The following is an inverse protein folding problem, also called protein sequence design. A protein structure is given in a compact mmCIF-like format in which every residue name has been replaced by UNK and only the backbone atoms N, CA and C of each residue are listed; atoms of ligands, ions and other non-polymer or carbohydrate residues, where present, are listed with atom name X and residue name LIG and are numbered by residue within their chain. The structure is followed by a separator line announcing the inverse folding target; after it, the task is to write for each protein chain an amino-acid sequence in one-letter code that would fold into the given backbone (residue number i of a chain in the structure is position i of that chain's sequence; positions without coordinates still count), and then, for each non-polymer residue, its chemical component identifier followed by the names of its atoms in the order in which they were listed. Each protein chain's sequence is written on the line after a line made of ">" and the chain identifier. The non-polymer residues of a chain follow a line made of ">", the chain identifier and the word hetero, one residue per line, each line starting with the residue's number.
data_IF_572965684523
#
_entry.id   IF_572965684523
#
_cell.length_a   1.000
_cell.length_b   1.000
_cell.length_c   1.000
_cell.angle_alpha   90.00
_cell.angle_beta   90.00
_cell.angle_gamma   90.00
#
_symmetry.space_group_name_H-M   'P 1'
#
loop_
_entity.id
_entity.type
_entity.pdbx_description
1 polymer ?
#
# COMPACT_ATOMS: atom_id res chain seq x y z
N UNK A 1 -13.91 -10.26 -21.73
CA UNK A 1 -13.64 -9.14 -22.70
C UNK A 1 -12.29 -8.58 -22.26
N UNK A 2 -11.01 -8.17 -22.83
CA UNK A 2 -10.07 -7.89 -22.47
C UNK A 2 -9.83 -6.97 -21.32
N UNK A 3 -9.55 -6.94 -19.88
CA UNK A 3 -8.80 -6.05 -19.49
C UNK A 3 -8.35 -4.95 -19.57
N UNK A 4 -7.15 -4.68 -21.07
CA UNK A 4 -6.85 -3.84 -21.79
C UNK A 4 -8.33 -2.94 -22.71
N UNK A 5 -9.52 -3.13 -23.00
CA UNK A 5 -10.01 -2.82 -23.48
C UNK A 5 -11.34 -1.93 -22.48
N UNK A 6 -11.32 -2.62 -20.85
CA UNK A 6 -11.92 -1.90 -19.80
C UNK A 6 -10.85 -0.57 -19.68
N UNK A 7 -10.02 -1.17 -19.42
CA UNK A 7 -8.96 0.16 -19.09
C UNK A 7 -8.80 1.55 -19.72
N UNK A 8 -9.06 0.95 -21.58
CA UNK A 8 -9.27 2.32 -22.43
C UNK A 8 -10.25 3.07 -21.79
N UNK A 9 -11.44 2.53 -21.62
CA UNK A 9 -12.42 3.07 -21.37
C UNK A 9 -12.61 4.36 -19.79
N UNK A 10 -11.68 3.17 -19.33
CA UNK A 10 -12.01 4.37 -17.73
C UNK A 10 -10.88 4.86 -17.66
N UNK A 11 -9.66 4.82 -18.74
CA UNK A 11 -8.69 6.19 -18.74
C UNK A 11 -9.30 7.25 -19.92
N UNK A 12 -9.72 7.32 -20.46
CA UNK A 12 -10.83 8.10 -21.43
C UNK A 12 -11.51 8.93 -20.71
N UNK A 13 -12.71 8.23 -20.01
CA UNK A 13 -13.13 8.85 -18.75
C UNK A 13 -12.51 9.60 -18.00
N UNK A 14 -11.39 9.44 -17.32
CA UNK A 14 -10.40 10.05 -16.23
C UNK A 14 -10.78 11.30 -17.28
N UNK A 15 -9.79 11.38 -18.28
CA UNK A 15 -9.19 12.37 -19.18
C UNK A 15 -10.11 13.19 -19.44
N UNK A 16 -11.61 12.89 -19.44
CA UNK A 16 -12.76 13.41 -19.87
C UNK A 16 -12.81 14.19 -18.27
N UNK A 17 -12.75 13.48 -17.56
CA UNK A 17 -13.48 14.48 -16.16
C UNK A 17 -12.39 15.34 -15.71
N UNK A 18 -11.11 15.08 -16.12
CA UNK A 18 -10.18 16.21 -15.67
C UNK A 18 -9.99 17.39 -16.37
N UNK A 19 -9.83 17.23 -17.99
CA UNK A 19 -10.02 18.36 -18.97
C UNK A 19 -11.19 18.51 -19.91
N UNK A 20 -12.36 18.70 -19.03
CA UNK A 20 -13.91 19.09 -18.90
C UNK A 20 -14.28 18.72 -20.24
N UNK A 21 -14.77 17.31 -20.58
CA UNK A 21 -15.01 16.85 -22.11
C UNK A 21 -14.80 17.04 -23.21
N UNK A 22 -13.96 17.85 -23.80
CA UNK A 22 -12.65 17.64 -24.69
C UNK A 22 -11.57 16.46 -24.40
N UNK A 23 -11.31 15.47 -25.84
CA UNK A 23 -9.64 14.76 -25.46
C UNK A 23 -8.51 15.93 -25.81
N UNK A 24 -8.24 16.12 -24.44
CA UNK A 24 -6.68 17.09 -24.31
C UNK A 24 -5.72 16.39 -25.44
N UNK A 25 -5.28 17.78 -26.01
CA UNK A 25 -3.86 17.29 -27.15
C UNK A 25 -3.26 16.04 -26.09
N UNK A 26 -2.79 15.07 -27.08
CA UNK A 26 -1.80 14.04 -26.57
C UNK A 26 -2.38 13.06 -25.52
N UNK A 27 -4.13 12.99 -25.41
CA UNK A 27 -4.58 11.81 -24.62
C UNK A 27 -4.48 10.28 -25.30
N UNK A 28 -4.20 10.55 -26.52
CA UNK A 28 -4.26 8.98 -27.67
C UNK A 28 -2.88 8.16 -26.90
N UNK A 29 -2.03 9.22 -27.13
CA UNK A 29 -0.32 8.82 -27.20
C UNK A 29 -0.40 8.48 -25.47
N UNK A 30 -0.56 9.33 -24.52
CA UNK A 30 -0.58 9.07 -22.97
C UNK A 30 -0.57 7.43 -22.93
N UNK A 31 -2.29 7.46 -23.29
CA UNK A 31 -2.91 6.10 -23.18
C UNK A 31 -2.24 4.57 -23.78
N UNK A 32 -1.68 5.01 -25.01
CA UNK A 32 -0.64 4.10 -25.65
C UNK A 32 0.39 3.79 -24.89
N UNK A 33 0.81 4.92 -24.30
CA UNK A 33 2.30 4.31 -23.18
C UNK A 33 2.12 3.75 -22.02
N UNK A 34 0.62 4.14 -21.42
CA UNK A 34 0.57 3.47 -20.07
C UNK A 34 -0.02 1.72 -20.66
N UNK A 35 -0.23 1.50 -21.99
CA UNK A 35 -0.25 0.06 -22.02
C UNK A 35 0.63 -0.26 -22.32
N UNK A 36 1.50 0.19 -22.88
CA UNK A 36 2.86 -0.53 -23.17
C UNK A 36 3.74 -0.82 -22.11
N UNK A 37 3.83 0.72 -21.10
CA UNK A 37 3.98 0.01 -20.10
C UNK A 37 3.86 -1.34 -19.19
N UNK A 38 2.09 -1.45 -18.98
CA UNK A 38 2.25 -2.67 -18.36
C UNK A 38 1.77 -3.94 -19.33
N UNK A 39 2.39 -3.43 -20.43
CA UNK A 39 2.93 -5.06 -21.77
C UNK A 39 4.41 -5.48 -21.23
N UNK A 40 5.21 -4.18 -21.15
CA UNK A 40 6.78 -4.16 -21.15
C UNK A 40 6.63 -4.61 -19.30
N UNK A 41 5.77 -4.35 -18.69
CA UNK A 41 5.67 -5.25 -17.23
C UNK A 41 5.72 -6.86 -17.07
N UNK A 42 4.56 -6.71 -17.58
CA UNK A 42 3.73 -8.26 -18.09
C UNK A 42 4.86 -9.48 -18.44
N UNK A 43 5.83 -8.78 -19.97
CA UNK A 43 6.95 -9.54 -20.88
C UNK A 43 8.21 -9.49 -19.62
N UNK A 44 8.29 -9.60 -18.55
CA UNK A 44 9.36 -9.82 -18.02
C UNK A 44 8.99 -10.87 -16.62
N UNK A 45 8.09 -11.48 -16.80
CA UNK A 45 7.53 -12.75 -15.88
C UNK A 45 8.60 -13.23 -16.71
N UNK A 46 8.52 -14.42 -15.48
CA UNK A 46 9.55 -15.80 -15.61
C UNK A 46 9.43 -16.70 -14.88
N UNK A 47 9.80 -18.06 -15.14
CA UNK A 47 9.45 -18.94 -14.66
C UNK A 47 10.45 -19.35 -13.51
N UNK A 48 9.11 -19.71 -12.54
CA UNK A 48 9.60 -20.11 -11.30
C UNK A 48 9.89 -21.27 -11.01
N UNK A 49 10.60 -21.69 -9.65
CA UNK A 49 11.05 -22.95 -9.37
C UNK A 49 10.17 -24.32 -9.59
N UNK A 50 9.17 -23.87 -9.60
CA UNK A 50 8.23 -24.63 -9.33
C UNK A 50 7.22 -25.11 -10.94
N UNK A 51 8.03 -24.33 -12.02
CA UNK A 51 7.24 -23.92 -13.51
C UNK A 51 5.89 -23.40 -13.46
N UNK A 52 5.48 -22.47 -12.40
CA UNK A 52 4.62 -20.87 -12.54
C UNK A 52 5.43 -20.12 -13.27
N UNK A 53 4.61 -19.42 -13.47
CA UNK A 53 5.11 -17.86 -14.56
C UNK A 53 4.47 -16.80 -13.12
N UNK A 54 5.76 -16.30 -12.58
CA UNK A 54 5.81 -15.48 -11.88
C UNK A 54 6.73 -13.75 -12.04
N UNK A 55 6.12 -13.09 -11.72
CA UNK A 55 7.29 -11.29 -11.71
C UNK A 55 7.90 -11.43 -10.38
N UNK A 56 9.28 -11.47 -10.60
CA UNK A 56 10.38 -11.87 -9.50
C UNK A 56 10.59 -10.23 -9.34
N UNK A 57 10.30 -9.15 -10.11
CA UNK A 57 10.47 -7.68 -9.45
C UNK A 57 9.37 -7.18 -8.45
N UNK A 58 10.01 -6.53 -7.28
CA UNK A 58 8.70 -5.74 -6.13
C UNK A 58 8.99 -4.33 -6.34
N UNK A 59 10.02 -3.43 -7.09
CA UNK A 59 10.21 -2.23 -7.18
C UNK A 59 10.37 -2.13 -8.58
N UNK A 60 9.05 -1.13 -9.36
CA UNK A 60 8.81 -0.76 -10.96
C UNK A 60 9.15 0.90 -10.80
N UNK A 61 10.10 1.59 -11.43
CA UNK A 61 10.19 2.71 -11.83
C UNK A 61 9.58 2.87 -13.40
N UNK A 62 9.30 3.85 -13.90
CA UNK A 62 8.47 4.01 -14.52
C UNK A 62 9.14 5.45 -15.06
N UNK A 63 10.05 6.32 -15.60
CA UNK A 63 10.32 7.07 -16.55
C UNK A 63 9.51 7.86 -17.75
N UNK A 64 9.41 9.04 -17.63
CA UNK A 64 7.93 9.52 -19.19
C UNK A 64 8.74 10.53 -18.79
N UNK A 65 9.03 11.09 -20.68
CA UNK A 65 9.33 12.07 -20.82
C UNK A 65 8.00 13.55 -20.83
N UNK A 66 8.34 14.31 -20.52
CA UNK A 66 7.33 15.19 -20.43
C UNK A 66 8.13 16.76 -21.11
N UNK A 67 8.24 16.97 -22.35
CA UNK A 67 8.64 17.79 -23.26
C UNK A 67 8.00 19.38 -22.82
N UNK A 68 6.76 19.48 -22.43
CA UNK A 68 5.69 20.34 -22.12
C UNK A 68 4.90 20.27 -21.00
N UNK A 69 4.52 21.17 -20.22
CA UNK A 69 3.86 21.15 -19.09
C UNK A 69 2.37 20.68 -19.40
N UNK A 70 1.90 20.82 -19.97
CA UNK A 70 0.65 20.26 -20.89
C UNK A 70 0.67 18.90 -20.75
N UNK A 71 2.13 17.78 -21.73
CA UNK A 71 2.29 17.23 -21.66
C UNK A 71 2.42 16.04 -19.98
N UNK A 72 2.88 16.76 -19.58
CA UNK A 72 3.28 16.46 -18.11
C UNK A 72 2.09 16.44 -17.61
N UNK A 73 1.08 17.38 -17.16
CA UNK A 73 -0.04 17.13 -16.67
C UNK A 73 -1.02 16.15 -16.96
N UNK A 74 -1.02 15.77 -18.33
CA UNK A 74 -1.89 14.64 -18.98
C UNK A 74 -1.11 13.41 -18.56
N UNK A 75 0.13 13.57 -18.25
CA UNK A 75 0.66 12.09 -17.90
C UNK A 75 0.40 11.66 -16.46
N UNK A 76 0.72 12.64 -15.66
CA UNK A 76 0.71 12.54 -14.27
C UNK A 76 -1.31 12.20 -13.80
N UNK A 77 -2.30 12.84 -14.76
CA UNK A 77 -3.28 12.94 -14.45
C UNK A 77 -3.97 11.07 -15.22
N UNK A 78 -3.09 10.41 -15.40
CA UNK A 78 -3.27 8.95 -16.25
C UNK A 78 -2.41 8.41 -15.31
N UNK A 79 -0.96 8.70 -14.99
CA UNK A 79 -0.09 7.66 -14.24
C UNK A 79 -0.12 7.85 -12.87
N UNK A 80 -1.14 7.58 -12.43
CA UNK A 80 -1.45 7.32 -10.46
C UNK A 80 -0.43 6.52 -9.73
N UNK A 81 0.27 6.89 -9.34
CA UNK A 81 0.91 5.29 -8.56
C UNK A 81 0.13 4.33 -7.89
N UNK A 82 -1.30 4.35 -7.36
CA UNK A 82 -1.94 3.78 -6.80
C UNK A 82 -2.78 3.20 -7.71
N UNK A 83 -2.92 3.66 -8.65
CA UNK A 83 -3.86 3.00 -9.78
C UNK A 83 -3.56 2.02 -10.79
N UNK A 84 -1.97 2.68 -11.11
CA UNK A 84 -1.37 2.15 -11.96
C UNK A 84 -0.74 0.19 -11.50
N UNK A 85 -0.63 0.67 -10.20
CA UNK A 85 -0.07 -0.17 -9.22
C UNK A 85 -1.72 -1.73 -9.56
N UNK A 86 -2.68 -1.28 -8.86
CA UNK A 86 -3.51 -2.16 -9.02
C UNK A 86 -3.93 -3.11 -10.52
N UNK A 87 -3.71 -1.77 -11.53
CA UNK A 87 -3.72 -2.28 -13.16
C UNK A 87 -2.98 -3.41 -13.47
N UNK A 88 -1.31 -3.18 -12.60
CA UNK A 88 0.17 -3.82 -13.15
C UNK A 88 -0.64 -5.31 -12.52
N UNK A 89 -0.97 -5.54 -11.04
CA UNK A 89 -1.66 -6.64 -10.51
C UNK A 89 -2.37 -7.22 -11.09
N UNK A 90 -3.91 -6.91 -12.18
CA UNK A 90 -4.83 -7.03 -12.85
C UNK A 90 -4.07 -8.06 -13.98
N UNK A 91 -3.08 -6.80 -14.65
CA UNK A 91 -2.60 -7.22 -16.11
C UNK A 91 -1.41 -8.62 -15.93
N UNK A 92 -1.19 -8.67 -14.46
CA UNK A 92 -0.57 -9.95 -13.99
C UNK A 92 -0.89 -10.70 -13.89
N UNK A 93 -2.10 -10.57 -12.95
CA UNK A 93 -3.10 -12.18 -12.83
C UNK A 93 -3.78 -12.05 -14.19
N UNK A 94 -3.92 -11.81 -15.14
CA UNK A 94 -4.58 -12.10 -16.47
C UNK A 94 -3.48 -12.86 -17.36
N UNK A 95 -2.33 -12.65 -17.56
CA UNK A 95 -1.51 -13.46 -18.08
C UNK A 95 -1.08 -14.70 -17.21
N UNK A 96 -1.82 -15.06 -15.74
CA UNK A 96 -1.34 -16.04 -15.14
C UNK A 96 0.05 -15.95 -14.59
N UNK A 97 -0.16 -14.79 -14.16
CA UNK A 97 1.36 -14.42 -13.49
C UNK A 97 1.43 -14.13 -11.77
N UNK A 98 1.99 -14.85 -11.24
CA UNK A 98 1.65 -14.18 -9.36
C UNK A 98 2.64 -13.51 -9.42
N UNK A 99 2.52 -12.45 -8.62
CA UNK A 99 2.57 -11.09 -8.40
C UNK A 99 3.54 -11.12 -7.34
N UNK A 100 4.36 -10.50 -6.86
CA UNK A 100 4.75 -10.18 -5.18
C UNK A 100 3.79 -9.56 -4.19
N UNK A 101 3.89 -9.65 -3.16
CA UNK A 101 2.83 -9.39 -2.38
C UNK A 101 2.80 -8.01 -1.85
N UNK A 102 4.35 -7.54 -1.47
CA UNK A 102 4.54 -6.00 -1.93
C UNK A 102 5.28 -5.66 -3.27
N UNK A 103 4.53 -4.93 -4.10
CA UNK A 103 4.82 -3.93 -4.78
C UNK A 103 4.71 -2.75 -4.92
N UNK A 104 5.97 -1.90 -5.45
CA UNK A 104 6.22 -0.43 -5.23
C UNK A 104 6.33 0.21 -6.41
N UNK A 105 5.73 1.14 -7.00
CA UNK A 105 6.08 1.81 -8.00
C UNK A 105 5.81 3.35 -7.74
N UNK A 106 7.06 3.51 -8.66
CA UNK A 106 7.48 5.07 -8.46
C UNK A 106 7.53 5.50 -10.13
N UNK A 107 7.19 6.46 -10.21
CA UNK A 107 6.44 7.52 -11.79
C UNK A 107 7.51 9.14 -11.45
N UNK A 108 8.46 8.96 -12.42
CA UNK A 108 9.45 9.66 -12.50
C UNK A 108 9.32 10.77 -13.90
N UNK A 109 9.79 12.16 -14.01
CA UNK A 109 9.58 13.35 -14.83
C UNK A 109 11.37 13.37 -15.09
N UNK A 110 12.51 12.84 -15.90
CA UNK A 110 13.35 13.37 -15.94
C UNK A 110 13.64 14.38 -16.92
N UNK A 111 13.74 15.67 -16.09
CA UNK A 111 14.41 16.76 -17.22
C UNK A 111 14.81 16.75 -18.66
N UNK A 112 15.78 15.37 -19.04
CA UNK A 112 16.77 15.14 -20.08
C UNK A 112 16.36 13.39 -20.19
N UNK A 113 15.57 12.85 -20.76
CA UNK A 113 15.28 11.55 -21.52
C UNK A 113 15.27 11.82 -22.58
N UNK A 114 16.26 10.36 -22.70
CA UNK A 114 16.95 9.96 -24.22
C UNK A 114 15.71 8.99 -25.05
N UNK A 115 14.85 9.05 -24.51
CA UNK A 115 13.71 8.10 -24.43
C UNK A 115 12.30 8.40 -23.96
N UNK A 116 11.05 8.12 -24.70
CA UNK A 116 9.75 8.76 -24.16
C UNK A 116 9.33 8.17 -22.95
N UNK A 117 9.52 6.69 -22.98
CA UNK A 117 9.42 6.29 -21.92
C UNK A 117 10.15 5.22 -21.34
N UNK A 118 10.86 4.78 -20.01
CA UNK A 118 11.40 3.59 -19.30
C UNK A 118 11.06 3.37 -18.70
N UNK A 119 10.73 1.62 -18.54
CA UNK A 119 10.46 0.80 -17.30
C UNK A 119 11.56 0.00 -17.10
N UNK A 120 11.61 0.18 -15.91
CA UNK A 120 13.05 -0.39 -14.94
C UNK A 120 11.77 -1.20 -13.76
N UNK A 121 12.80 -2.70 -14.45
CA UNK A 121 11.89 -3.60 -12.90
C UNK A 121 13.10 -3.79 -11.99
N UNK A 122 13.17 -3.88 -10.91
CA UNK A 122 14.44 -4.03 -9.88
C UNK A 122 13.47 -5.09 -8.45
N UNK A 123 14.33 -6.07 -8.70
CA UNK A 123 13.90 -7.37 -7.38
C UNK A 123 14.86 -6.23 -6.16
N UNK A 124 14.08 -5.91 -5.11
CA UNK A 124 15.06 -5.50 -4.07
C UNK A 124 15.79 -6.94 -4.01
N UNK A 125 17.00 -6.76 -4.26
CA UNK A 125 17.76 -7.93 -3.62
C UNK A 125 17.59 -8.57 -1.93
N UNK A 126 17.47 -9.47 -1.54
CA UNK A 126 17.25 -9.66 -0.58
C UNK A 126 18.82 -9.28 0.39
N UNK A 127 18.73 -8.22 1.33
CA UNK A 127 19.77 -7.25 1.62
C UNK A 127 20.99 -8.00 1.42
N UNK A 128 21.93 -7.82 0.32
CA UNK A 128 22.78 -8.61 1.17
C UNK A 128 23.50 -6.91 1.67
N UNK A 129 24.25 -7.79 3.28
CA UNK A 129 24.96 -6.99 3.80
C UNK A 129 25.01 -5.29 3.07
N UNK A 130 24.68 -4.77 3.64
CA UNK A 130 25.57 -3.42 3.04
C UNK A 130 25.85 -3.04 3.81
N UNK A 131 27.35 -2.99 4.05
CA UNK A 131 28.61 -2.48 4.33
C UNK A 131 28.32 -1.11 4.17
N UNK A 132 27.80 -0.14 4.66
CA UNK A 132 27.36 1.18 5.03
C UNK A 132 26.34 1.17 6.16
N UNK A 133 26.85 1.24 7.29
CA UNK A 133 26.16 1.17 8.77
C UNK A 133 25.24 2.55 8.69
N UNK A 134 24.69 2.77 8.03
CA UNK A 134 22.94 2.96 8.62
C UNK A 134 22.49 2.45 9.81
N UNK A 135 22.80 2.96 10.90
CA UNK A 135 22.49 2.04 12.39
C UNK A 135 21.06 1.81 12.44
N UNK A 136 21.07 0.41 12.10
CA UNK A 136 19.79 -0.05 12.20
C UNK A 136 19.25 -0.07 13.51
N UNK A 137 18.22 0.37 14.04
CA UNK A 137 17.45 0.51 15.40
C UNK A 137 17.50 -1.04 15.54
N UNK A 138 17.82 -1.43 17.10
CA UNK A 138 17.20 -2.88 17.10
C UNK A 138 15.12 -2.64 17.28
N UNK A 139 14.95 -3.42 17.28
CA UNK A 139 13.41 -3.90 17.71
C UNK A 139 13.21 -3.41 19.04
N UNK A 140 12.36 -2.86 19.59
CA UNK A 140 12.27 -2.15 20.80
C UNK A 140 10.92 -3.06 20.96
N UNK A 141 10.21 -3.98 21.99
CA UNK A 141 9.55 -4.40 21.87
C UNK A 141 8.10 -3.64 22.38
N UNK A 142 7.32 -4.15 22.62
CA UNK A 142 6.04 -2.52 22.82
C UNK A 142 5.07 -3.67 23.64
N UNK A 143 4.04 -3.17 24.03
CA UNK A 143 2.62 -3.46 24.42
C UNK A 143 1.47 -2.62 23.86
N UNK A 144 0.42 -3.68 23.33
CA UNK A 144 -1.11 -2.84 23.43
C UNK A 144 -1.91 -3.32 24.08
N UNK A 145 -2.39 -2.65 24.86
CA UNK A 145 -3.45 -2.88 25.83
C UNK A 145 -4.41 -2.30 25.91
N UNK A 146 -5.47 -3.37 25.70
CA UNK A 146 -6.89 -2.70 25.38
C UNK A 146 -7.72 -2.02 26.70
N UNK A 147 -7.95 -0.88 26.49
CA UNK A 147 -8.80 0.02 27.18
C UNK A 147 -9.98 0.51 27.05
N UNK A 148 -10.44 -0.04 25.45
CA UNK A 148 -11.87 -0.29 25.11
C UNK A 148 -12.13 -0.75 24.28
N UNK A 149 -13.55 -1.53 24.39
CA UNK A 149 -13.45 -2.74 23.58
C UNK A 149 -13.19 -4.16 24.59
N UNK A 150 -13.64 -5.76 23.20
CA UNK A 150 -13.17 -6.85 23.75
C UNK A 150 -12.32 -7.31 22.60
N UNK A 151 -10.39 -7.04 23.02
CA UNK A 151 -9.86 -7.90 21.27
C UNK A 151 -9.28 -9.19 21.77
N UNK A 152 -8.78 -9.92 20.95
CA UNK A 152 -8.34 -11.35 21.12
C UNK A 152 -7.28 -11.84 22.15
N UNK A 153 -6.78 -10.74 22.81
CA UNK A 153 -5.35 -10.58 23.40
C UNK A 153 -5.29 -9.07 24.48
N UNK A 154 -6.51 -9.24 25.67
CA UNK A 154 -6.47 -7.86 26.06
C UNK A 154 -4.49 -6.92 26.35
N UNK A 155 -3.74 -7.55 26.58
CA UNK A 155 -2.29 -7.40 26.77
C UNK A 155 -1.11 -7.83 25.64
N UNK A 156 -1.12 -7.18 24.15
CA UNK A 156 -0.30 -8.01 23.16
C UNK A 156 0.92 -7.33 23.41
N UNK A 157 1.43 -8.45 23.23
CA UNK A 157 3.26 -7.93 23.03
C UNK A 157 3.58 -7.60 21.39
N UNK A 158 4.19 -6.84 21.06
CA UNK A 158 4.41 -6.65 20.09
C UNK A 158 6.02 -6.88 19.52
N UNK A 159 6.39 -7.80 19.45
CA UNK A 159 7.52 -8.28 19.17
C UNK A 159 8.72 -8.53 17.96
N UNK A 160 7.40 -8.24 16.89
CA UNK A 160 8.03 -8.14 15.71
C UNK A 160 7.81 -6.90 14.27
N UNK A 161 8.37 -6.86 13.62
CA UNK A 161 8.13 -5.57 12.72
C UNK A 161 7.10 -4.62 12.26
N UNK A 162 6.06 -5.85 12.20
CA UNK A 162 4.44 -5.30 11.59
C UNK A 162 3.70 -6.26 12.67
N UNK A 163 2.57 -5.65 12.90
CA UNK A 163 0.85 -6.36 13.53
C UNK A 163 0.16 -5.82 12.51
N UNK A 164 -1.16 -6.60 12.49
CA UNK A 164 -2.51 -5.73 11.73
C UNK A 164 -2.89 -6.10 12.71
N UNK A 165 -3.98 -5.03 12.73
CA UNK A 165 -5.55 -5.04 13.78
C UNK A 165 -6.34 -5.20 12.54
N UNK A 166 -8.11 -5.19 13.57
CA UNK A 166 -8.85 -5.58 13.01
C UNK A 166 -10.13 -6.72 13.34
N UNK A 167 -11.24 -6.81 12.81
CA UNK A 167 -12.32 -7.03 13.97
C UNK A 167 -12.28 -8.72 13.36
N UNK A 168 -11.84 -9.25 12.46
CA UNK A 168 -11.84 -10.84 12.49
C UNK A 168 -10.16 -11.70 12.53
N UNK A 169 -10.04 -12.28 12.82
CA UNK A 169 -8.20 -13.40 13.22
C UNK A 169 -8.28 -13.25 11.24
N UNK A 170 -8.54 -13.43 10.39
CA UNK A 170 -8.23 -13.75 9.02
C UNK A 170 -9.56 -12.63 8.06
N UNK A 171 -9.23 -12.62 6.71
CA UNK A 171 -9.83 -11.56 6.31
C UNK A 171 -9.98 -11.89 4.73
N UNK A 172 -11.05 -12.89 4.34
CA UNK A 172 -10.65 -13.50 3.09
C UNK A 172 -11.49 -12.81 1.80
N UNK A 173 -11.02 -13.19 1.04
CA UNK A 173 -11.60 -12.64 -0.34
C UNK A 173 -13.22 -13.31 -0.74
N UNK A 174 -13.38 -12.93 -2.03
CA UNK A 174 -14.83 -12.97 -2.73
C UNK A 174 -14.99 -15.02 -3.00
N UNK A 175 -13.66 -15.32 -2.99
CA UNK A 175 -13.62 -17.18 -3.29
C UNK A 175 -12.96 -17.56 -2.05
N UNK A 176 -12.87 -16.82 -0.71
CA UNK A 176 -12.75 -17.80 0.98
C UNK A 176 -11.44 -17.87 0.58
N UNK A 177 -10.72 -17.33 0.70
CA UNK A 177 -9.34 -17.45 0.56
C UNK A 177 -9.03 -16.04 1.94
N UNK A 178 -7.88 -16.70 2.43
CA UNK A 178 -7.07 -15.41 3.47
C UNK A 178 -6.19 -14.46 2.31
N UNK A 179 -6.30 -13.38 2.69
CA UNK A 179 -5.83 -12.32 2.23
C UNK A 179 -4.91 -11.54 2.50
N UNK A 180 -5.58 -11.61 4.84
CA UNK A 180 -4.74 -11.12 4.91
C UNK A 180 -5.39 -11.58 6.31
N UNK A 181 -3.92 -11.21 7.39
CA UNK A 181 -3.90 -11.98 8.89
C UNK A 181 -3.81 -10.93 10.45
N UNK A 182 -4.88 -10.80 10.76
CA UNK A 182 -4.68 -9.57 11.91
C UNK A 182 -4.07 -10.34 13.04
N UNK A 183 -3.04 -10.04 13.59
CA UNK A 183 -2.17 -10.43 15.16
C UNK A 183 -3.46 -10.09 15.93
N UNK A 184 -3.63 -8.94 16.38
CA UNK A 184 -4.60 -8.34 17.14
C UNK A 184 -6.01 -7.95 16.28
N UNK A 185 -7.04 -8.76 16.98
CA UNK A 185 -8.82 -8.20 16.46
C UNK A 185 -9.72 -8.15 17.26
N UNK A 186 -10.49 -7.61 17.12
CA UNK A 186 -11.59 -7.24 18.23
C UNK A 186 -13.11 -8.07 17.24
N UNK A 187 -12.91 -9.51 18.23
CA UNK A 187 -14.98 -10.13 17.59
C UNK A 187 -15.72 -9.37 18.11
N UNK A 188 -16.59 -9.38 17.03
CA UNK A 188 -17.88 -8.59 16.72
C UNK A 188 -18.64 -9.25 18.66
N UNK A 189 -18.22 -10.40 18.62
CA UNK A 189 -19.08 -10.56 19.89
C UNK A 189 -18.89 -9.95 21.22
N UNK A 190 -19.36 -9.18 22.12
CA UNK A 190 -19.12 -8.94 23.30
C UNK A 190 -18.99 -7.14 23.95
N UNK A 191 -18.56 -6.77 22.72
CA UNK A 191 -18.51 -4.67 22.99
C UNK A 191 -19.47 -3.88 21.56
N UNK A 192 -20.16 -3.47 22.11
CA UNK A 192 -20.36 -2.44 21.11
C UNK A 192 -19.34 -1.67 20.63
N UNK A 193 -18.11 -1.12 20.47
CA UNK A 193 -17.11 -0.46 20.16
C UNK A 193 -16.46 -1.30 19.48
N UNK A 194 -16.67 -3.00 19.15
CA UNK A 194 -16.02 -4.21 18.37
C UNK A 194 -16.64 -4.16 16.87
N UNK A 195 -18.61 -4.01 16.83
CA UNK A 195 -18.70 -3.46 15.75
C UNK A 195 -18.16 -2.12 14.37
N UNK A 196 -17.47 -1.03 15.28
CA UNK A 196 -16.86 -0.11 14.77
C UNK A 196 -15.46 -0.54 14.05
N UNK A 197 -14.86 -1.36 14.82
CA UNK A 197 -13.49 -2.26 13.92
C UNK A 197 -13.87 -2.98 12.56
N UNK A 198 -13.42 -2.21 11.43
CA UNK A 198 -13.15 -3.19 10.35
C UNK A 198 -12.71 -4.19 10.28
N UNK A 199 -12.91 -4.87 8.96
CA UNK A 199 -12.29 -6.68 9.44
C UNK A 199 -10.56 -6.29 8.73
N UNK A 200 -10.25 -5.65 8.45
CA UNK A 200 -8.83 -4.72 8.13
C UNK A 200 -8.52 -3.27 7.98
N UNK A 201 -8.34 -3.17 9.11
CA UNK A 201 -8.53 -1.71 9.95
C UNK A 201 -7.29 -0.72 10.04
N UNK A 202 -6.23 -1.66 10.96
CA UNK A 202 -4.96 -0.45 10.64
C UNK A 202 -3.67 -1.72 10.73
N UNK A 203 -2.59 -1.19 10.90
CA UNK A 203 -1.20 -2.12 11.33
C UNK A 203 0.08 -1.06 11.87
N UNK A 204 0.21 -1.57 12.49
CA UNK A 204 1.39 -0.85 13.43
C UNK A 204 2.69 -1.89 12.68
N UNK A 205 3.96 -0.72 11.94
CA UNK A 205 5.07 -1.16 11.96
C UNK A 205 6.22 -0.30 12.31
N UNK A 206 7.11 -0.97 12.65
CA UNK A 206 8.20 -0.41 13.46
C UNK A 206 9.38 -0.35 12.06
N UNK A 207 9.96 0.66 11.90
CA UNK A 207 10.71 1.57 11.30
C UNK A 207 12.04 1.47 11.95
N UNK A 208 13.01 0.56 11.38
CA UNK A 208 14.37 0.06 11.81
C UNK A 208 15.50 0.93 11.20
N UNK A 209 15.21 2.23 10.25
CA UNK A 209 15.78 3.08 9.95
C UNK A 209 16.00 4.38 10.83
N UNK A 210 14.77 4.31 11.22
CA UNK A 210 14.22 5.46 12.21
C UNK A 210 14.44 4.90 13.79
N UNK A 211 13.70 3.94 14.12
CA UNK A 211 13.83 3.15 15.17
C UNK A 211 12.58 4.10 15.66
N UNK A 212 11.74 4.21 15.09
CA UNK A 212 9.98 4.57 15.02
C UNK A 212 9.28 3.25 14.98
N UNK A 213 8.20 3.37 15.77
CA UNK A 213 6.52 2.64 15.80
C UNK A 213 6.07 3.87 15.03
N UNK A 214 5.06 3.18 13.92
CA UNK A 214 4.06 3.87 13.23
C UNK A 214 2.68 2.94 13.11
N UNK A 215 1.88 4.16 12.99
CA UNK A 215 0.71 3.42 12.58
C UNK A 215 -0.08 3.97 11.52
N UNK A 216 -1.02 3.11 10.45
CA UNK A 216 -1.42 3.04 9.56
C UNK A 216 -2.91 2.56 9.18
N UNK A 217 -3.70 3.63 8.84
CA UNK A 217 -5.00 3.12 8.63
C UNK A 217 -5.15 2.50 6.95
N UNK A 218 -5.91 1.46 7.25
CA UNK A 218 -6.13 0.69 5.60
C UNK A 218 -7.29 0.56 5.06
N UNK A 219 -7.44 1.70 5.33
CA UNK A 219 -9.29 2.32 4.59
C UNK A 219 -10.46 1.64 5.34
N UNK A 220 -10.11 1.98 6.49
CA UNK A 220 -11.16 1.78 7.85
C UNK A 220 -12.31 2.87 7.49
N UNK A 221 -13.83 2.29 7.99
CA UNK A 221 -14.38 2.66 7.78
C UNK A 221 -14.97 3.80 8.64
N UNK A 222 -14.59 3.85 10.21
CA UNK A 222 -14.92 5.00 10.43
C UNK A 222 -13.44 5.74 11.28
N UNK A 223 -12.39 5.53 10.71
CA UNK A 223 -10.65 5.86 11.17
C UNK A 223 -10.54 5.35 12.14
N UNK A 224 -8.78 5.47 12.08
CA UNK A 224 -8.03 5.72 12.94
C UNK A 224 -7.20 7.13 13.88
N UNK A 225 -7.58 6.78 14.81
CA UNK A 225 -7.07 8.34 15.21
C UNK A 225 -6.36 7.79 16.80
N UNK A 226 -4.96 9.10 16.94
CA UNK A 226 -4.02 9.13 18.44
C UNK A 226 -4.66 9.86 19.24
N UNK A 227 -5.08 9.73 20.25
CA UNK A 227 -4.53 10.68 21.43
C UNK A 227 -3.80 10.37 21.92
N UNK A 228 -3.01 11.95 22.01
CA UNK A 228 -1.39 12.01 22.79
C UNK A 228 -2.16 13.88 23.55
N UNK A 229 -1.37 13.58 24.98
CA UNK A 229 -1.46 14.90 25.80
C UNK A 229 -2.53 15.44 25.57
N UNK A 230 -4.21 14.81 25.46
CA UNK A 230 -5.47 15.45 25.47
C UNK A 230 -5.76 15.97 23.81
N UNK A 231 -4.31 16.01 22.93
CA UNK A 231 -4.71 16.32 21.29
C UNK A 231 -4.95 15.13 20.42
N UNK A 232 -6.39 15.09 19.69
CA UNK A 232 -6.31 13.98 18.56
C UNK A 232 -5.39 14.06 17.38
N UNK A 233 -5.00 12.99 16.89
CA UNK A 233 -4.40 13.07 15.80
C UNK A 233 -4.83 12.10 14.81
N UNK A 234 -5.45 12.26 13.75
CA UNK A 234 -6.03 11.70 12.64
C UNK A 234 -4.87 11.03 11.71
N UNK A 235 -5.08 9.50 11.72
CA UNK A 235 -4.28 8.79 11.05
C UNK A 235 -4.58 8.97 9.69
N UNK A 236 -4.23 9.55 8.49
CA UNK A 236 -4.99 9.60 6.83
C UNK A 236 -5.08 7.90 6.34
N UNK A 237 -6.05 7.89 5.58
CA UNK A 237 -6.19 6.53 4.96
C UNK A 237 -5.63 6.56 3.73
N UNK A 238 -4.69 5.34 4.04
CA UNK A 238 -3.93 4.33 3.15
C UNK A 238 -2.49 5.49 2.46
N UNK A 239 -2.13 6.56 3.66
CA UNK A 239 -0.99 6.75 3.98
C UNK A 239 -0.09 6.60 3.14
N UNK A 240 0.99 6.95 2.55
CA UNK A 240 2.33 6.60 2.21
C UNK A 240 3.32 6.46 3.71
N UNK A 241 3.17 7.29 4.54
CA UNK A 241 3.82 7.61 5.63
C UNK A 241 2.68 7.29 6.59
N UNK A 242 3.01 6.89 7.85
CA UNK A 242 1.93 6.68 9.01
C UNK A 242 2.66 7.66 10.03
N UNK A 243 1.98 7.63 10.99
CA UNK A 243 1.87 8.54 11.97
C UNK A 243 2.67 7.92 13.03
N UNK A 244 3.64 8.84 12.96
CA UNK A 244 4.59 8.01 14.29
C UNK A 244 4.10 7.99 15.69
N UNK A 245 4.35 6.51 16.64
CA UNK A 245 3.51 6.13 17.78
C UNK A 245 4.86 6.96 18.92
N UNK A 246 3.91 7.05 20.70
CA UNK A 246 5.13 7.18 21.14
C UNK A 246 4.06 6.39 22.31
N UNK A 247 5.11 6.16 23.24
CA UNK A 247 4.49 5.62 24.24
C UNK A 247 3.74 6.57 24.85
N UNK A 248 2.87 5.74 25.74
CA UNK A 248 1.20 6.63 26.38
C UNK A 248 1.01 6.75 25.32
N UNK A 249 -0.09 7.02 23.90
CA UNK A 249 -0.71 7.15 23.30
C UNK A 249 -1.25 5.96 23.20
N UNK A 250 -2.88 6.91 23.22
CA UNK A 250 -3.69 6.18 23.19
C UNK A 250 -4.37 5.79 21.98
N UNK A 251 -4.74 4.70 21.26
CA UNK A 251 -5.13 4.55 19.27
C UNK A 251 -6.72 4.18 19.25
N UNK A 252 -7.12 4.74 18.88
CA UNK A 252 -8.60 4.33 18.48
C UNK A 252 -8.82 3.99 16.92
N UNK A 253 -9.13 2.47 17.24
CA UNK A 253 -9.42 2.07 15.97
C UNK A 253 -11.03 2.01 15.79
N UNK A 254 -11.70 2.83 15.57
CA UNK A 254 -13.62 3.12 15.48
C UNK A 254 -13.26 3.68 16.78
N UNK A 255 -14.11 3.10 17.81
CA UNK A 255 -14.45 3.03 18.67
C UNK A 255 -13.80 2.53 19.89
N UNK A 256 -13.25 0.89 19.38
CA UNK A 256 -12.42 0.25 19.93
C UNK A 256 -10.69 1.25 20.48
N UNK A 257 -10.07 0.88 21.33
CA UNK A 257 -9.00 2.04 22.43
C UNK A 257 -7.85 0.62 22.83
N UNK A 258 -6.94 1.27 22.63
CA UNK A 258 -5.52 0.76 22.82
C UNK A 258 -4.48 1.46 23.39
N UNK A 259 -3.78 0.64 23.81
CA UNK A 259 -2.64 2.02 24.57
C UNK A 259 -1.50 1.62 24.59
N UNK A 260 -0.52 2.00 23.65
CA UNK A 260 1.04 1.86 23.92
C UNK A 260 1.52 2.04 24.86
N UNK A 261 2.20 1.17 24.63
CA UNK A 261 2.80 0.96 25.89
C UNK A 261 4.48 0.59 25.89
N UNK A 262 5.51 0.34 26.48
CA UNK A 262 6.82 -0.22 26.43
C UNK A 262 6.58 -1.46 27.47
N UNK A 263 7.40 -2.43 26.65
CA UNK A 263 7.38 -3.96 26.89
C UNK A 263 8.03 -4.23 28.21
N UNK A 264 7.25 -4.02 29.52
CA UNK A 264 8.50 -4.58 30.50
C UNK A 264 9.07 -5.73 30.88
#
# INVERSE_FOLDING_TARGET
>A
MSILRRLEKTLDERLRGIFGGGSAPGSSEAIELYRDALDQIAARATVGVRGDRVFPFDQIRIELMADTPERKSVLEALFIPEQMTDDIRAALLEAGVSSPAVLSLTIVYPESAVVEMRVICEKTAAPAPRTEAAASFPLIPVRLVTLSGVSSEPDFLVDRLQINIGRVNEVLDSLGRAIRRNELFFPESGAEANASVSRAHAHIRFEPTSGEWRIYDDGSSLGTSIFRQGRRIDVPAHASRGVMLRLGDEIYVGQARLRFEAAS
#
